data_IF_761002671974
#
_entry.id   IF_761002671974
#
_cell.length_a   1.000
_cell.length_b   1.000
_cell.length_c   1.000
_cell.angle_alpha   90.00
_cell.angle_beta   90.00
_cell.angle_gamma   90.00
#
_symmetry.space_group_name_H-M   'P 1'
#
loop_
_entity.id
_entity.type
_entity.pdbx_description
1 polymer ?
#
# COMPACT_ATOMS: atom_id res chain seq x y z
N UNK A 1 34.72 4.76 8.13
CA UNK A 1 34.19 5.62 7.17
C UNK A 1 35.29 6.93 6.63
N UNK A 2 35.44 6.56 5.02
CA UNK A 2 36.52 7.33 4.69
C UNK A 2 36.02 8.72 4.46
N UNK A 3 36.69 9.81 5.66
CA UNK A 3 36.13 11.01 5.43
C UNK A 3 36.22 11.38 4.15
N UNK A 4 37.70 11.00 3.47
CA UNK A 4 38.66 11.62 2.69
C UNK A 4 37.80 11.83 0.47
N UNK A 5 36.85 11.05 0.72
CA UNK A 5 36.42 11.05 -0.46
C UNK A 5 35.15 12.31 -0.98
N UNK A 6 34.50 12.07 0.39
CA UNK A 6 33.07 13.36 -0.03
C UNK A 6 33.91 15.12 -0.13
N UNK A 7 34.82 15.08 0.45
CA UNK A 7 35.83 16.39 0.61
C UNK A 7 36.49 16.25 -0.90
N UNK A 8 36.95 15.36 -1.71
CA UNK A 8 37.29 15.86 -2.91
C UNK A 8 37.33 16.61 -3.83
N UNK A 9 38.38 17.39 -4.33
CA UNK A 9 38.72 18.40 -5.39
C UNK A 9 37.66 18.04 -6.40
N UNK A 10 37.09 17.12 -6.99
CA UNK A 10 35.89 16.81 -8.06
C UNK A 10 34.20 16.89 -7.55
N UNK A 11 34.62 16.59 -6.00
CA UNK A 11 33.17 16.42 -5.00
C UNK A 11 32.50 18.24 -4.92
N UNK A 12 33.95 18.53 -4.41
CA UNK A 12 33.86 20.03 -3.98
C UNK A 12 33.22 20.85 -4.92
N UNK A 13 34.07 20.92 -6.58
CA UNK A 13 33.54 21.63 -7.61
C UNK A 13 32.25 21.50 -8.54
N UNK A 14 31.86 20.01 -8.62
CA UNK A 14 30.45 19.38 -8.39
C UNK A 14 29.82 20.06 -7.50
N UNK A 15 29.27 20.45 -6.14
CA UNK A 15 29.04 21.51 -5.84
C UNK A 15 28.82 22.89 -5.82
N UNK A 16 29.93 23.49 -5.92
CA UNK A 16 30.00 24.85 -6.48
C UNK A 16 29.49 24.75 -7.71
N UNK A 17 29.36 24.41 -8.71
CA UNK A 17 28.76 24.28 -10.40
C UNK A 17 27.29 23.94 -9.91
N UNK A 18 26.81 23.05 -9.33
CA UNK A 18 25.07 22.61 -8.52
C UNK A 18 24.91 24.15 -8.04
N UNK A 19 25.73 24.89 -7.12
CA UNK A 19 25.11 26.36 -6.65
C UNK A 19 24.85 27.72 -7.88
N UNK A 20 26.13 27.19 -8.81
CA UNK A 20 25.85 28.29 -9.86
C UNK A 20 24.68 28.03 -10.42
N UNK A 21 24.25 26.86 -10.85
CA UNK A 21 22.89 26.29 -11.82
C UNK A 21 21.85 26.74 -11.56
N UNK A 22 21.81 26.15 -9.83
CA UNK A 22 20.55 26.61 -9.23
C UNK A 22 19.67 28.16 -9.23
N UNK A 23 21.69 29.15 -8.72
CA UNK A 23 20.83 30.70 -8.95
C UNK A 23 21.40 31.45 -10.46
N UNK A 24 21.31 30.41 -11.63
CA UNK A 24 21.34 30.91 -13.02
C UNK A 24 19.96 31.71 -13.42
N UNK A 25 18.72 31.07 -12.87
CA UNK A 25 17.50 32.14 -13.12
C UNK A 25 17.70 33.46 -12.42
N UNK A 26 18.64 33.60 -11.50
CA UNK A 26 18.37 35.43 -11.27
C UNK A 26 19.85 35.83 -11.98
N UNK A 27 20.89 35.28 -12.13
CA UNK A 27 22.55 36.04 -12.34
C UNK A 27 22.30 35.73 -13.43
N UNK A 28 21.93 34.84 -14.58
CA UNK A 28 22.06 34.82 -16.08
C UNK A 28 23.42 33.92 -16.36
N UNK A 29 24.29 33.82 -14.86
CA UNK A 29 25.90 32.69 -15.59
C UNK A 29 25.75 30.99 -15.54
N UNK A 30 25.42 30.67 -16.67
CA UNK A 30 25.71 29.29 -16.90
C UNK A 30 26.69 28.36 -15.73
N UNK A 31 26.31 27.49 -15.50
CA UNK A 31 27.63 26.41 -14.93
C UNK A 31 28.13 25.71 -15.80
N UNK A 32 29.19 25.78 -15.84
CA UNK A 32 30.08 24.60 -17.06
C UNK A 32 30.71 23.71 -16.61
N UNK A 33 30.32 22.87 -17.16
CA UNK A 33 30.53 20.84 -16.69
C UNK A 33 32.14 20.34 -17.02
N UNK A 34 33.61 20.15 -16.96
CA UNK A 34 34.41 19.73 -17.57
C UNK A 34 33.93 18.35 -17.24
N UNK A 35 34.95 17.62 -18.12
CA UNK A 35 35.27 16.05 -18.88
C UNK A 35 35.60 15.57 -17.43
N UNK A 36 36.08 15.55 -16.57
CA UNK A 36 36.26 15.22 -15.16
C UNK A 36 35.57 15.37 -14.28
N UNK A 37 34.37 16.02 -13.84
CA UNK A 37 33.36 15.75 -13.17
C UNK A 37 31.95 15.55 -13.94
N UNK A 38 32.01 15.09 -14.98
CA UNK A 38 31.07 14.15 -15.52
C UNK A 38 30.49 13.05 -14.89
N UNK A 39 29.56 12.70 -15.46
CA UNK A 39 28.78 11.38 -14.75
C UNK A 39 29.17 10.18 -14.88
N UNK A 40 29.95 9.10 -13.74
CA UNK A 40 30.27 8.35 -14.35
C UNK A 40 29.29 6.85 -15.82
N UNK A 41 30.82 6.11 -15.85
CA UNK A 41 29.78 5.19 -16.84
C UNK A 41 28.89 4.52 -16.50
N UNK A 42 29.52 4.15 -15.70
CA UNK A 42 29.08 2.73 -13.93
C UNK A 42 28.13 3.84 -13.42
N UNK A 43 27.50 2.91 -12.50
CA UNK A 43 26.87 3.47 -11.81
C UNK A 43 26.65 2.61 -10.34
N UNK A 44 26.70 3.15 -8.84
CA UNK A 44 26.36 2.06 -7.70
C UNK A 44 25.29 1.61 -8.14
N UNK A 45 25.38 0.25 -7.35
CA UNK A 45 24.00 -0.35 -7.41
C UNK A 45 22.81 0.12 -6.70
N UNK A 46 23.05 0.81 -5.77
CA UNK A 46 21.58 1.39 -4.93
C UNK A 46 21.06 2.41 -6.07
N UNK A 47 21.56 2.86 -6.55
CA UNK A 47 21.05 4.64 -7.63
C UNK A 47 20.18 3.80 -9.07
N UNK A 48 20.20 2.27 -9.33
CA UNK A 48 18.69 0.89 -10.04
C UNK A 48 18.94 1.78 -11.17
N UNK A 49 19.68 2.34 -11.48
CA UNK A 49 19.88 2.79 -13.22
C UNK A 49 19.45 1.73 -14.02
N UNK A 50 18.49 1.56 -14.45
CA UNK A 50 18.23 0.40 -15.75
C UNK A 50 18.59 0.44 -17.05
N UNK A 51 19.35 1.75 -17.23
CA UNK A 51 19.98 2.36 -18.84
C UNK A 51 21.28 1.85 -18.63
N UNK A 52 21.96 1.60 -17.52
CA UNK A 52 23.41 1.55 -17.27
C UNK A 52 24.22 0.68 -16.34
N UNK A 53 25.29 -0.04 -16.72
CA UNK A 53 25.42 -0.91 -16.11
C UNK A 53 25.78 -0.60 -14.76
N UNK A 54 25.65 -1.39 -13.33
CA UNK A 54 25.98 -0.84 -12.12
C UNK A 54 26.95 -1.86 -11.60
N UNK A 55 27.77 -1.82 -10.16
CA UNK A 55 28.17 -2.01 -9.60
C UNK A 55 28.11 -1.93 -8.44
N UNK A 56 28.74 -3.45 -7.47
CA UNK A 56 27.82 -2.97 -5.85
C UNK A 56 28.93 -2.54 -5.21
N UNK A 57 28.27 -0.91 -4.44
CA UNK A 57 28.76 -0.30 -3.93
C UNK A 57 29.16 -0.70 -2.58
N UNK A 58 30.76 -0.23 -2.16
CA UNK A 58 30.80 -1.17 -0.73
C UNK A 58 30.36 -0.01 0.38
N UNK A 59 29.91 1.20 0.45
CA UNK A 59 29.73 2.30 1.02
C UNK A 59 28.51 1.35 1.80
N UNK A 60 28.44 2.77 2.87
CA UNK A 60 27.19 2.75 3.87
C UNK A 60 25.62 2.46 3.25
N UNK A 61 25.77 3.58 2.29
CA UNK A 61 24.17 3.72 1.07
C UNK A 61 24.63 2.10 0.07
N UNK A 62 25.26 1.50 0.11
CA UNK A 62 25.39 0.11 -0.72
C UNK A 62 24.52 -0.48 0.35
N UNK A 63 25.35 -0.63 1.08
CA UNK A 63 25.30 -1.21 2.39
C UNK A 63 23.72 -1.60 2.58
N UNK A 64 23.44 -0.19 3.07
CA UNK A 64 21.77 -0.21 3.52
C UNK A 64 20.85 -0.58 2.13
N UNK A 65 21.20 -0.11 1.20
CA UNK A 65 20.36 -0.20 -0.12
C UNK A 65 20.06 -2.67 0.03
N UNK A 66 21.33 -3.07 -0.01
CA UNK A 66 20.88 -4.50 -0.12
C UNK A 66 20.54 -4.69 0.76
N UNK A 67 20.88 -4.30 2.04
CA UNK A 67 19.61 -4.38 3.19
C UNK A 67 18.73 -4.34 3.19
N UNK A 68 17.97 -3.34 2.62
CA UNK A 68 16.81 -2.88 2.80
C UNK A 68 15.52 -4.18 1.54
N UNK A 69 16.33 -3.83 -0.16
CA UNK A 69 16.44 -4.57 -0.80
C UNK A 69 15.90 -6.43 -0.94
N UNK A 70 16.80 -6.77 0.40
CA UNK A 70 17.10 -7.94 0.59
C UNK A 70 15.71 -8.03 1.92
N UNK A 71 15.61 -7.56 2.33
CA UNK A 71 14.35 -7.05 3.42
C UNK A 71 12.97 -6.78 2.58
N UNK A 72 12.95 -6.92 1.10
CA UNK A 72 11.63 -6.76 0.59
C UNK A 72 10.34 -7.80 0.84
N UNK A 73 9.78 -7.62 1.73
CA UNK A 73 9.17 -8.53 2.61
C UNK A 73 9.04 -10.17 2.39
N UNK A 74 10.18 -10.46 2.66
CA UNK A 74 9.87 -12.26 2.56
C UNK A 74 9.02 -12.22 4.17
N UNK A 75 7.98 -11.85 4.10
CA UNK A 75 7.11 -12.49 5.07
C UNK A 75 7.28 -13.63 4.99
N UNK A 76 7.99 -14.38 5.89
CA UNK A 76 7.68 -15.55 5.59
C UNK A 76 6.27 -15.32 6.27
N UNK A 77 5.54 -16.03 6.01
CA UNK A 77 3.58 -16.08 5.51
C UNK A 77 4.05 -16.84 7.23
N UNK A 78 3.74 -15.56 8.43
CA UNK A 78 3.45 -16.02 9.46
C UNK A 78 2.28 -16.63 10.04
N UNK A 79 2.32 -18.02 10.16
CA UNK A 79 0.97 -18.18 10.43
C UNK A 79 -0.16 -17.84 11.30
N UNK A 80 -1.04 -17.36 10.17
CA UNK A 80 -1.96 -15.94 10.55
C UNK A 80 -2.90 -17.10 12.40
N UNK A 81 -2.68 -16.42 13.18
CA UNK A 81 -3.66 -16.28 13.94
C UNK A 81 -5.03 -16.03 14.21
N UNK A 82 -6.05 -16.50 13.90
CA UNK A 82 -7.56 -15.86 13.78
C UNK A 82 -7.82 -15.61 15.14
N UNK A 83 -8.14 -14.47 15.47
CA UNK A 83 -8.64 -14.19 16.70
C UNK A 83 -10.04 -14.16 17.35
N UNK A 84 -9.99 -15.02 17.92
CA UNK A 84 -11.29 -16.04 17.87
C UNK A 84 -12.29 -14.93 18.83
N UNK A 85 -11.63 -13.87 19.33
CA UNK A 85 -12.38 -12.89 20.48
C UNK A 85 -13.27 -11.73 19.53
N UNK A 86 -13.03 -12.15 18.04
CA UNK A 86 -13.45 -11.08 17.30
C UNK A 86 -14.57 -11.70 16.85
N UNK A 87 -15.06 -13.06 16.70
CA UNK A 87 -16.27 -13.97 16.94
C UNK A 87 -17.09 -14.18 17.73
N UNK A 88 -18.21 -13.47 17.77
CA UNK A 88 -19.47 -13.10 19.27
C UNK A 88 -20.52 -14.61 18.76
N UNK A 89 -20.76 -14.64 20.15
CA UNK A 89 -21.95 -15.21 19.73
C UNK A 89 -23.13 -15.32 18.84
N UNK A 90 -23.87 -15.17 18.13
CA UNK A 90 -25.44 -14.94 17.43
C UNK A 90 -24.87 -13.94 16.22
N UNK A 91 -23.24 -14.02 15.36
CA UNK A 91 -23.19 -13.64 14.45
C UNK A 91 -23.44 -14.49 13.01
N UNK A 92 -24.05 -16.17 13.61
CA UNK A 92 -24.25 -16.67 12.52
C UNK A 92 -25.88 -16.28 11.89
N UNK A 93 -26.70 -15.15 12.14
CA UNK A 93 -27.85 -14.53 12.06
C UNK A 93 -27.14 -13.54 10.64
N UNK A 94 -25.96 -12.78 10.46
CA UNK A 94 -25.29 -11.99 9.58
C UNK A 94 -24.52 -12.85 8.35
N UNK A 95 -24.19 -14.39 9.12
CA UNK A 95 -23.18 -14.97 8.03
C UNK A 95 -23.67 -15.23 6.50
N UNK A 96 -24.76 -15.42 6.10
CA UNK A 96 -25.24 -15.68 4.84
C UNK A 96 -24.99 -14.21 4.54
N UNK A 97 -25.52 -13.40 4.68
CA UNK A 97 -25.53 -11.92 4.00
C UNK A 97 -24.08 -11.31 3.96
N UNK A 98 -22.98 -11.58 4.87
CA UNK A 98 -21.69 -11.57 5.06
C UNK A 98 -21.19 -12.03 3.69
N UNK A 99 -21.07 -13.68 3.72
CA UNK A 99 -20.95 -14.26 2.48
C UNK A 99 -20.89 -13.45 0.97
N UNK A 100 -22.34 -13.16 0.69
CA UNK A 100 -22.68 -12.73 -0.39
C UNK A 100 -21.74 -11.21 -0.92
N UNK A 101 -21.77 -10.53 0.16
CA UNK A 101 -21.21 -9.24 0.01
C UNK A 101 -19.54 -9.33 0.34
N UNK A 102 -19.15 -10.44 0.70
CA UNK A 102 -17.51 -10.73 0.52
C UNK A 102 -17.06 -11.13 -0.70
N UNK A 103 -18.20 -12.08 -1.44
CA UNK A 103 -17.75 -12.17 -2.58
C UNK A 103 -17.80 -11.30 -3.72
N UNK A 104 -18.80 -9.99 -3.46
CA UNK A 104 -18.98 -8.73 -4.19
C UNK A 104 -17.67 -8.18 -3.80
N UNK A 105 -17.56 -8.16 -2.89
CA UNK A 105 -16.03 -7.48 -2.56
C UNK A 105 -15.08 -8.06 -3.53
N UNK A 106 -14.53 -9.29 -3.14
CA UNK A 106 -13.57 -10.16 -3.93
C UNK A 106 -13.40 -9.98 -5.31
N UNK A 107 -14.98 -9.87 -6.09
CA UNK A 107 -15.38 -10.13 -7.24
C UNK A 107 -14.43 -8.39 -7.42
N UNK A 108 -15.32 -7.38 -6.96
CA UNK A 108 -14.96 -5.50 -6.95
C UNK A 108 -13.59 -5.54 -7.24
N UNK A 109 -12.81 -5.85 -5.86
CA UNK A 109 -11.62 -5.82 -5.79
C UNK A 109 -10.64 -6.07 -6.83
N UNK A 110 -10.76 -7.25 -7.25
CA UNK A 110 -10.18 -8.18 -8.41
C UNK A 110 -10.39 -7.21 -9.67
N UNK A 111 -11.71 -6.91 -10.36
CA UNK A 111 -11.86 -6.18 -10.94
C UNK A 111 -10.93 -4.62 -11.19
N UNK A 112 -11.05 -4.27 -9.95
CA UNK A 112 -9.93 -3.08 -9.88
C UNK A 112 -8.36 -3.46 -9.62
N UNK A 113 -7.86 -4.31 -9.36
CA UNK A 113 -6.42 -4.76 -9.65
C UNK A 113 -6.51 -5.20 -10.92
N UNK A 114 -7.15 -5.97 -11.76
CA UNK A 114 -7.51 -5.94 -12.78
C UNK A 114 -7.28 -4.74 -13.81
N UNK A 115 -7.57 -3.87 -13.48
CA UNK A 115 -7.90 -1.81 -14.09
C UNK A 115 -6.21 -1.71 -14.20
N UNK A 116 -5.61 -2.06 -13.33
CA UNK A 116 -4.64 -1.14 -12.54
C UNK A 116 -3.11 -1.79 -13.16
N UNK A 117 -3.47 -3.00 -13.41
CA UNK A 117 -2.74 -4.33 -13.67
C UNK A 117 -1.83 -4.77 -12.34
N UNK A 118 -2.15 -4.84 -10.96
CA UNK A 118 -1.79 -5.35 -10.08
C UNK A 118 -2.07 -6.96 -9.39
N UNK A 119 -1.29 -7.67 -9.35
CA UNK A 119 -1.88 -8.88 -8.86
C UNK A 119 -1.45 -9.40 -7.32
N UNK A 120 -1.36 -8.40 -6.48
CA UNK A 120 -1.24 -8.77 -4.75
C UNK A 120 -2.28 -7.54 -4.10
N UNK A 121 -2.49 -8.41 -3.17
CA UNK A 121 -3.96 -6.91 -2.63
C UNK A 121 -2.78 -6.34 -1.81
N UNK A 122 -2.07 -6.43 -1.06
CA UNK A 122 -0.80 -5.14 -0.30
C UNK A 122 -0.92 -4.23 -1.58
N UNK A 123 -0.19 -4.54 -2.71
CA UNK A 123 0.15 -3.20 -3.29
C UNK A 123 -1.49 -2.20 -3.84
N UNK A 124 -2.51 -2.96 -3.46
CA UNK A 124 -3.40 -1.72 -3.95
C UNK A 124 -4.28 -1.62 -2.74
N UNK A 125 -4.02 -2.13 -1.01
CA UNK A 125 -4.04 -1.54 -0.16
C UNK A 125 -3.54 -0.66 0.57
N UNK A 126 -1.69 -0.38 0.40
CA UNK A 126 -1.01 0.34 0.53
C UNK A 126 -0.53 1.31 -0.43
N UNK A 127 -0.80 1.50 -1.75
CA UNK A 127 -0.46 2.22 -2.57
C UNK A 127 0.85 2.04 -3.08
N UNK A 128 1.74 0.98 -2.56
CA UNK A 128 3.20 0.68 -3.34
C UNK A 128 3.32 -0.08 -4.17
N UNK A 129 2.74 0.38 -5.30
CA UNK A 129 3.04 -0.85 -6.56
C UNK A 129 4.66 -1.34 -6.30
N UNK A 130 5.49 -2.46 -6.63
CA UNK A 130 6.66 -2.43 -7.00
C UNK A 130 7.32 -2.38 -8.89
N UNK A 131 6.01 -2.77 -9.45
CA UNK A 131 6.15 -2.54 -10.95
C UNK A 131 4.75 -2.49 -11.70
N UNK A 132 4.75 -1.53 -12.65
CA UNK A 132 3.66 -1.36 -13.29
C UNK A 132 3.98 -2.17 -14.63
N UNK A 133 2.89 -2.90 -14.44
CA UNK A 133 2.98 -3.37 -16.22
C UNK A 133 2.27 -2.61 -16.79
N UNK A 134 3.49 -2.60 -18.20
CA UNK A 134 3.09 -1.50 -19.47
C UNK A 134 2.03 -2.19 -20.46
N UNK A 135 1.05 -1.55 -21.19
CA UNK A 135 0.31 -2.25 -21.79
C UNK A 135 1.27 -1.18 -23.16
N UNK A 136 1.12 -1.97 -24.17
CA UNK A 136 2.06 -1.76 -24.93
C UNK A 136 1.75 -0.70 -26.06
N UNK A 137 2.83 0.26 -26.69
CA UNK A 137 2.47 1.19 -27.48
C UNK A 137 1.55 2.68 -26.21
N UNK A 138 1.25 2.61 -25.11
CA UNK A 138 1.06 3.74 -24.53
C UNK A 138 2.09 4.73 -24.21
N UNK A 139 1.70 6.17 -23.65
CA UNK A 139 3.21 6.92 -23.15
C UNK A 139 2.97 6.88 -21.70
N UNK A 140 4.58 6.69 -21.01
CA UNK A 140 4.12 6.41 -20.02
C UNK A 140 3.46 7.31 -18.79
N UNK A 141 2.26 7.30 -18.60
CA UNK A 141 1.71 7.65 -17.78
C UNK A 141 2.50 8.02 -16.18
N UNK A 142 2.96 9.01 -15.39
CA UNK A 142 3.28 9.30 -14.23
C UNK A 142 3.02 8.97 -13.10
N UNK A 143 3.49 7.86 -12.96
CA UNK A 143 3.65 6.60 -11.79
C UNK A 143 2.36 7.05 -10.37
N UNK A 144 2.55 8.36 -10.10
CA UNK A 144 2.01 9.42 -9.38
C UNK A 144 0.48 9.29 -9.15
N UNK A 145 0.73 9.46 -11.28
CA UNK A 145 -0.89 10.12 -11.15
C UNK A 145 -1.91 9.15 -11.28
N UNK A 146 -0.84 7.72 -11.47
CA UNK A 146 -1.92 5.79 -11.53
C UNK A 146 -2.17 5.74 -10.53
N UNK A 147 -1.05 5.79 -9.45
CA UNK A 147 -0.75 5.13 -8.06
C UNK A 147 -2.29 6.29 -7.26
N UNK A 148 -2.45 7.46 -7.22
CA UNK A 148 -3.38 8.29 -6.89
C UNK A 148 -4.71 7.88 -7.24
N UNK A 149 -5.38 7.70 -8.49
CA UNK A 149 -6.46 7.04 -9.22
C UNK A 149 -6.32 6.20 -8.75
N UNK A 150 -6.06 5.01 -8.43
CA UNK A 150 -5.78 3.25 -8.01
C UNK A 150 -6.38 4.11 -6.27
N UNK A 151 -5.62 4.55 -5.38
CA UNK A 151 -6.11 4.56 -4.02
C UNK A 151 -7.43 5.38 -4.18
N UNK A 152 -7.69 6.32 -4.78
CA UNK A 152 -8.88 6.79 -5.07
C UNK A 152 -9.89 5.83 -5.50
N UNK A 153 -9.79 5.10 -6.54
CA UNK A 153 -10.78 4.01 -6.42
C UNK A 153 -11.19 3.05 -5.84
N UNK A 154 -9.72 2.57 -4.69
CA UNK A 154 -9.37 1.52 -3.77
C UNK A 154 -10.53 2.30 -2.38
N UNK A 155 -10.15 3.52 -2.56
CA UNK A 155 -10.53 4.20 -1.17
C UNK A 155 -12.66 4.37 -1.65
N UNK A 156 -12.63 4.95 -3.05
CA UNK A 156 -14.47 4.49 -2.61
C UNK A 156 -14.80 2.91 -2.23
N UNK A 157 -14.33 2.37 -3.14
CA UNK A 157 -14.70 1.11 -2.87
C UNK A 157 -15.06 0.28 -1.45
N UNK A 158 -14.01 0.92 -0.65
CA UNK A 158 -14.14 0.45 0.39
C UNK A 158 -15.46 1.31 1.39
N UNK A 159 -15.77 2.53 0.60
CA UNK A 159 -16.67 3.55 1.13
C UNK A 159 -18.00 3.08 0.88
N UNK A 160 -18.29 2.24 -0.21
CA UNK A 160 -19.28 1.85 -0.62
C UNK A 160 -19.78 1.09 0.06
N UNK A 161 -18.84 -0.36 0.69
CA UNK A 161 -18.98 -1.53 1.43
C UNK A 161 -19.25 -0.80 2.61
N UNK A 162 -18.65 0.38 3.25
CA UNK A 162 -19.05 0.95 4.56
C UNK A 162 -20.59 1.61 4.67
N UNK A 163 -20.89 1.59 3.36
CA UNK A 163 -22.16 2.03 3.23
C UNK A 163 -22.79 1.05 3.42
N UNK A 164 -23.28 0.10 2.82
CA UNK A 164 -23.99 -1.22 2.64
C UNK A 164 -24.06 -2.05 4.33
N UNK A 165 -22.56 -1.81 4.61
CA UNK A 165 -22.42 -2.21 6.27
C UNK A 165 -23.57 -1.68 7.05
N UNK A 166 -23.87 -0.11 6.97
CA UNK A 166 -24.28 1.23 7.86
C UNK A 166 -26.30 0.58 7.14
N UNK A 167 -26.22 0.29 5.94
CA UNK A 167 -27.35 0.28 5.50
C UNK A 167 -27.90 -1.46 5.74
N UNK A 168 -27.51 -1.76 5.85
CA UNK A 168 -27.97 -3.28 6.11
C UNK A 168 -28.55 -3.57 7.23
N UNK A 169 -27.80 -2.32 8.43
CA UNK A 169 -28.74 -2.64 9.73
C UNK A 169 -29.55 -2.03 9.75
N UNK A 170 -30.33 -0.77 9.01
CA UNK A 170 -31.47 -0.19 9.14
C UNK A 170 -32.74 -1.01 9.03
N UNK A 171 -32.85 -2.40 8.07
CA UNK A 171 -34.14 -3.76 8.33
C UNK A 171 -33.96 -3.94 9.64
N UNK A 172 -32.83 -4.32 10.28
CA UNK A 172 -33.05 -4.53 11.85
C UNK A 172 -33.14 -3.61 12.65
N UNK A 173 -33.21 -2.20 12.13
CA UNK A 173 -33.94 -1.29 13.61
C UNK A 173 -35.17 -1.19 13.65
N UNK A 174 -36.12 -0.90 13.08
CA UNK A 174 -37.31 -1.00 12.39
C UNK A 174 -38.44 -1.52 13.44
N UNK A 175 -37.57 -2.20 14.53
CA UNK A 175 -38.91 -2.67 15.55
C UNK A 175 -37.44 -2.93 17.45
N UNK A 176 -36.67 -1.68 17.33
CA UNK A 176 -35.44 -1.47 18.03
C UNK A 176 -35.27 -0.19 18.70
N UNK A 177 -35.95 -0.28 19.77
CA UNK A 177 -36.67 1.14 20.86
C UNK A 177 -35.39 1.57 21.39
N UNK A 178 -34.21 1.00 21.72
CA UNK A 178 -33.32 1.12 22.13
C UNK A 178 -31.48 1.20 21.17
N UNK A 179 -31.15 2.50 21.75
CA UNK A 179 -29.67 2.47 21.01
C UNK A 179 -28.72 1.34 21.04
N UNK A 180 -28.63 0.75 22.53
CA UNK A 180 -27.65 -0.25 22.40
C UNK A 180 -27.86 -1.44 21.90
N UNK A 181 -29.10 -1.73 21.45
CA UNK A 181 -30.00 -3.32 20.86
C UNK A 181 -29.06 -2.39 19.15
N UNK A 182 -29.23 -1.46 18.74
CA UNK A 182 -28.80 -0.96 16.98
C UNK A 182 -27.21 -1.19 17.52
N UNK A 183 -26.36 -1.15 18.53
CA UNK A 183 -24.71 -1.37 18.60
C UNK A 183 -24.21 -2.67 18.59
N UNK A 184 -25.28 -3.18 19.38
CA UNK A 184 -24.97 -4.79 19.59
C UNK A 184 -25.27 -5.49 17.74
N UNK A 185 -26.68 -5.38 17.26
CA UNK A 185 -26.40 -5.80 15.70
C UNK A 185 -25.40 -5.42 15.32
N UNK A 186 -24.99 -4.26 15.01
CA UNK A 186 -23.47 -3.79 14.28
C UNK A 186 -22.34 -4.67 14.64
N UNK A 187 -22.24 -5.01 16.05
CA UNK A 187 -21.14 -5.75 16.67
C UNK A 187 -21.78 -7.49 16.12
N UNK A 188 -22.35 -7.99 15.74
CA UNK A 188 -23.14 -9.13 15.33
C UNK A 188 -22.57 -9.11 14.00
N UNK A 189 -22.76 -8.01 12.91
CA UNK A 189 -22.71 -7.83 11.68
C UNK A 189 -21.41 -8.01 11.72
N UNK A 190 -20.59 -7.04 12.32
CA UNK A 190 -19.17 -7.09 12.21
C UNK A 190 -18.18 -8.54 11.94
N UNK A 191 -18.95 -9.04 13.52
CA UNK A 191 -18.28 -10.48 13.60
C UNK A 191 -18.33 -11.50 12.69
N UNK A 192 -19.66 -11.61 11.98
CA UNK A 192 -20.01 -12.29 10.82
C UNK A 192 -18.50 -11.74 9.47
N UNK A 193 -18.90 -10.75 9.43
CA UNK A 193 -17.68 -10.30 8.39
C UNK A 193 -16.64 -10.33 8.53
N UNK A 194 -15.92 -10.89 9.77
CA UNK A 194 -14.78 -11.38 10.11
C UNK A 194 -14.61 -12.97 10.22
N UNK A 195 -15.61 -13.33 10.95
CA UNK A 195 -15.93 -15.07 10.46
C UNK A 195 -16.04 -15.66 9.15
N UNK A 196 -17.01 -14.21 8.27
CA UNK A 196 -16.82 -15.32 6.64
C UNK A 196 -15.33 -15.16 5.95
N UNK A 197 -14.26 -14.28 6.53
CA UNK A 197 -13.18 -14.30 5.38
C UNK A 197 -12.01 -15.30 6.35
N UNK A 198 -11.91 -15.05 7.73
CA UNK A 198 -11.09 -15.83 8.65
C UNK A 198 -11.71 -17.21 9.16
N UNK A 199 -12.69 -17.53 9.15
CA UNK A 199 -13.22 -18.90 9.80
C UNK A 199 -13.82 -20.11 8.85
N UNK A 200 -13.62 -19.47 7.37
CA UNK A 200 -14.12 -20.16 6.68
C UNK A 200 -12.91 -20.14 5.38
N UNK A 201 -12.31 -21.69 4.90
CA UNK A 201 -11.81 -22.18 4.44
C UNK A 201 -10.56 -21.52 4.10
N UNK A 202 -10.03 -21.13 2.53
CA UNK A 202 -9.21 -20.66 2.07
C UNK A 202 -9.23 -19.10 1.69
N UNK A 203 -8.52 -18.57 2.40
CA UNK A 203 -8.76 -16.63 1.95
C UNK A 203 -8.15 -16.38 0.90
N UNK A 204 -9.30 -16.03 -0.57
CA UNK A 204 -8.91 -15.77 -1.28
C UNK A 204 -8.06 -13.75 -1.47
N UNK A 205 -8.89 -13.27 0.03
CA UNK A 205 -8.47 -11.32 0.19
C UNK A 205 -8.63 -11.40 1.34
N UNK A 206 -8.34 -10.72 2.05
CA UNK A 206 -7.88 -10.16 3.36
C UNK A 206 -8.67 -8.65 4.03
N UNK A 207 -9.00 -7.96 2.95
CA UNK A 207 -9.30 -6.89 3.11
C UNK A 207 -10.91 -6.62 3.78
N UNK A 208 -12.05 -7.02 3.60
CA UNK A 208 -13.46 -7.03 3.77
C UNK A 208 -13.69 -7.17 5.19
N UNK A 209 -13.27 -7.81 5.74
CA UNK A 209 -13.61 -7.97 7.14
C UNK A 209 -13.30 -7.01 7.78
N UNK A 210 -12.30 -6.60 7.38
CA UNK A 210 -11.29 -4.58 7.99
C UNK A 210 -12.14 -3.68 7.82
N UNK A 211 -13.38 -3.59 6.55
CA UNK A 211 -14.09 -2.25 6.52
C UNK A 211 -14.83 -1.94 7.54
N UNK A 212 -15.50 -3.00 8.55
CA UNK A 212 -15.68 -2.52 9.45
C UNK A 212 -15.02 -2.60 11.04
N UNK A 213 -13.74 -2.02 10.93
CA UNK A 213 -12.55 -2.20 12.35
C UNK A 213 -13.24 -1.46 13.31
N UNK A 214 -14.06 -0.62 12.92
CA UNK A 214 -14.39 0.29 14.07
C UNK A 214 -15.14 -0.42 15.11
N UNK A 215 -16.27 -1.51 14.93
CA UNK A 215 -16.95 -2.42 15.23
C UNK A 215 -16.22 -3.38 16.02
N UNK A 216 -14.94 -3.77 14.74
CA UNK A 216 -14.57 -4.95 15.21
C UNK A 216 -13.27 -4.69 16.96
N UNK A 217 -12.85 -2.96 16.58
CA UNK A 217 -12.19 -2.68 17.63
C UNK A 217 -13.19 -2.61 18.97
N UNK A 218 -14.44 -1.85 19.31
CA UNK A 218 -15.22 -2.33 19.84
C UNK A 218 -15.38 -4.05 20.58
N UNK A 219 -15.70 -4.90 19.69
CA UNK A 219 -15.77 -6.22 20.24
C UNK A 219 -14.66 -6.49 20.90
N UNK A 220 -13.20 -6.19 20.81
CA UNK A 220 -11.82 -6.42 21.45
C UNK A 220 -11.91 -5.45 22.59
N UNK A 221 -12.55 -4.69 23.17
CA UNK A 221 -12.76 -3.89 23.97
C UNK A 221 -13.68 -4.15 24.97
N UNK A 222 -14.77 -5.12 24.44
CA UNK A 222 -15.63 -5.70 25.71
C UNK A 222 -14.93 -6.96 25.92
N UNK A 223 -13.73 -7.76 25.47
CA UNK A 223 -13.24 -8.77 25.76
C UNK A 223 -12.46 -8.58 26.52
#
# INVERSE_FOLDING_TARGET
FNQMVFFSEPCLELARLHSVAVDFAKTGVPAHLSNEVRAPRIYPDFMQNQSRPSYESQGPLGKLFRAAKGRAFAAEKTAFYIDKDLIIPGHEEFLAEAIELRDEYNDSLWQLMCHFGIQDEEEICSGYVREFKRRDGQKPKKPEEVIHRMQMAYKKLKSDFRNEFRNGLSDYFVDSDGENDKKWWALLKASAWYACVYNVGEIEFYSFAWIAYENLCEIKRLV
#
